data_IF_230170710294
#
_entry.id   IF_230170710294
#
_cell.length_a   1.000
_cell.length_b   1.000
_cell.length_c   1.000
_cell.angle_alpha   90.00
_cell.angle_beta   90.00
_cell.angle_gamma   90.00
#
_symmetry.space_group_name_H-M   'P 1'
#
loop_
_entity.id
_entity.type
_entity.pdbx_description
1 polymer ?
#
# COMPACT_ATOMS: atom_id res chain seq x y z
N UNK A 1 8.74 1.95 -2.08
CA UNK A 1 8.02 2.86 -2.80
C UNK A 1 8.88 3.21 -4.20
N UNK A 2 8.60 2.67 -5.56
CA UNK A 2 9.52 2.97 -6.03
C UNK A 2 8.21 3.44 -7.42
N UNK A 3 7.98 4.65 -7.85
CA UNK A 3 7.72 4.49 -9.34
C UNK A 3 8.21 5.63 -10.19
N UNK A 4 8.99 4.64 -11.43
CA UNK A 4 9.98 5.33 -12.02
C UNK A 4 11.35 6.10 -11.48
N UNK A 5 11.92 5.25 -10.53
CA UNK A 5 12.56 5.55 -10.19
C UNK A 5 13.98 4.65 -10.87
N UNK A 6 15.57 5.07 -10.83
CA UNK A 6 16.41 4.53 -10.88
C UNK A 6 17.39 4.23 -9.35
N UNK A 7 17.16 3.08 -8.84
CA UNK A 7 17.70 2.80 -7.87
C UNK A 7 19.41 2.44 -7.57
N UNK A 8 20.17 3.55 -8.25
CA UNK A 8 21.41 2.90 -8.16
C UNK A 8 21.78 2.23 -9.50
N UNK A 9 21.88 0.55 -8.92
CA UNK A 9 22.20 -0.34 -9.47
C UNK A 9 21.37 -1.22 -10.11
N UNK A 10 19.82 -0.50 -9.97
CA UNK A 10 18.51 -1.51 -10.68
C UNK A 10 17.53 0.16 -10.80
N UNK A 11 16.38 -0.48 -12.18
CA UNK A 11 15.67 0.73 -12.16
C UNK A 11 14.31 -0.30 -12.63
N UNK A 12 13.35 0.13 -11.71
CA UNK A 12 12.38 -0.12 -11.66
C UNK A 12 10.79 1.11 -12.09
N UNK A 13 9.89 0.62 -12.59
CA UNK A 13 8.70 1.09 -13.10
C UNK A 13 6.97 0.67 -12.47
N UNK A 14 6.54 1.44 -12.03
CA UNK A 14 4.99 1.08 -11.83
C UNK A 14 5.03 0.36 -11.07
N UNK A 15 5.99 -0.01 -9.91
CA UNK A 15 6.11 -0.85 -9.13
C UNK A 15 6.72 -0.95 -7.61
N UNK A 16 5.96 -1.83 -6.84
CA UNK A 16 5.94 -1.68 -5.14
C UNK A 16 7.32 -2.53 -5.08
N UNK A 17 7.84 -1.93 -4.17
CA UNK A 17 9.51 -2.88 -3.70
C UNK A 17 9.21 -2.70 -1.93
N UNK A 18 8.87 -3.53 -1.35
CA UNK A 18 9.09 -3.89 0.42
C UNK A 18 10.68 -3.48 0.61
N UNK A 19 10.78 -2.48 1.79
CA UNK A 19 11.95 -2.15 2.21
C UNK A 19 12.98 -3.55 2.48
N UNK A 20 12.48 -4.78 3.07
CA UNK A 20 13.13 -6.08 3.47
C UNK A 20 13.86 -6.73 1.94
N UNK A 21 13.29 -6.22 0.82
CA UNK A 21 13.84 -6.90 -0.59
C UNK A 21 15.32 -6.72 -0.33
N UNK A 22 16.01 -7.48 -1.04
CA UNK A 22 17.28 -6.95 -1.90
C UNK A 22 17.22 -7.42 -3.71
N UNK A 23 17.75 -6.53 -3.92
CA UNK A 23 17.52 -6.41 -5.59
C UNK A 23 19.05 -6.15 -6.20
N UNK A 24 19.45 -6.96 -6.61
CA UNK A 24 21.16 -7.03 -6.66
C UNK A 24 21.11 -6.16 -8.34
N UNK A 25 22.43 -5.78 -8.84
CA UNK A 25 22.59 -5.24 -9.78
C UNK A 25 21.82 -5.22 -11.33
N UNK A 26 21.65 -4.76 -12.27
CA UNK A 26 21.45 -4.67 -13.68
C UNK A 26 19.93 -5.20 -13.69
N UNK A 27 19.51 -5.24 -12.55
CA UNK A 27 17.65 -5.64 -12.55
C UNK A 27 16.77 -4.67 -13.35
N UNK A 28 15.64 -5.39 -14.29
CA UNK A 28 14.55 -4.56 -14.47
C UNK A 28 13.30 -4.69 -13.72
N UNK A 29 12.64 -3.71 -13.01
CA UNK A 29 11.40 -4.35 -12.76
C UNK A 29 10.41 -3.74 -13.30
N UNK A 30 9.12 -4.40 -13.67
CA UNK A 30 8.04 -3.36 -14.02
C UNK A 30 6.70 -3.92 -13.37
N UNK A 31 5.61 -3.54 -13.61
CA UNK A 31 4.45 -3.65 -13.32
C UNK A 31 4.16 -4.70 -11.80
N UNK A 32 5.10 -4.56 -11.26
CA UNK A 32 5.07 -5.72 -10.24
C UNK A 32 4.77 -5.35 -8.74
N UNK A 33 4.73 -6.68 -7.77
CA UNK A 33 4.85 -6.12 -6.35
C UNK A 33 5.87 -6.75 -5.75
N UNK A 34 6.85 -6.90 -5.26
CA UNK A 34 7.87 -6.88 -4.63
C UNK A 34 7.84 -7.47 -2.87
N UNK A 35 7.18 -7.88 -2.52
CA UNK A 35 6.82 -7.80 -1.18
C UNK A 35 7.68 -8.32 -0.01
N UNK A 36 7.78 -8.72 1.11
CA UNK A 36 8.79 -8.66 1.87
C UNK A 36 9.41 -10.28 1.69
N UNK A 37 10.80 -10.08 1.71
CA UNK A 37 11.93 -11.26 2.20
C UNK A 37 11.81 -11.54 0.37
N UNK A 38 11.81 -10.77 -0.56
CA UNK A 38 12.22 -11.24 -1.56
C UNK A 38 13.68 -10.87 -2.03
N UNK A 39 14.65 -11.75 -2.83
CA UNK A 39 15.66 -11.68 -3.16
C UNK A 39 15.73 -11.63 -4.66
N UNK A 40 16.24 -10.34 -5.23
CA UNK A 40 16.06 -10.92 -6.85
C UNK A 40 17.30 -10.67 -7.16
N UNK A 41 17.83 -11.91 -7.83
CA UNK A 41 19.44 -11.66 -8.34
C UNK A 41 19.87 -10.69 -9.36
N UNK A 42 20.97 -11.00 -9.48
CA UNK A 42 21.64 -9.69 -10.91
C UNK A 42 21.12 -10.00 -12.20
N UNK A 43 21.16 -9.09 -12.92
CA UNK A 43 20.59 -8.97 -14.36
C UNK A 43 19.01 -9.64 -14.51
N UNK A 44 18.27 -9.08 -13.72
CA UNK A 44 17.00 -9.97 -14.00
C UNK A 44 15.46 -8.81 -14.48
N UNK A 45 15.01 -9.50 -15.27
CA UNK A 45 13.83 -8.94 -15.52
C UNK A 45 12.56 -9.02 -14.89
N UNK A 46 11.31 -8.74 -14.64
CA UNK A 46 10.49 -9.07 -13.90
C UNK A 46 9.18 -8.14 -14.13
N UNK A 47 8.52 -8.92 -15.03
CA UNK A 47 7.57 -8.03 -15.68
C UNK A 47 6.01 -8.60 -15.12
N UNK A 48 4.88 -7.75 -14.17
CA UNK A 48 3.70 -8.12 -13.69
C UNK A 48 3.59 -8.94 -12.83
N UNK A 49 4.46 -9.14 -12.06
CA UNK A 49 4.67 -10.31 -10.99
C UNK A 49 4.16 -9.83 -9.66
N UNK A 50 3.85 -10.69 -8.69
CA UNK A 50 3.87 -10.49 -7.55
C UNK A 50 4.92 -11.81 -7.07
N UNK A 51 5.79 -11.06 -5.76
CA UNK A 51 6.70 -12.10 -5.42
C UNK A 51 6.65 -11.73 -3.55
N UNK A 52 6.94 -12.76 -2.93
CA UNK A 52 6.70 -12.89 -1.68
C UNK A 52 7.34 -14.35 -1.00
N UNK A 53 8.65 -13.81 -0.37
CA UNK A 53 9.20 -14.67 0.10
C UNK A 53 9.93 -15.74 -0.37
N UNK A 54 10.60 -15.55 -1.22
CA UNK A 54 10.98 -15.78 -2.40
C UNK A 54 12.36 -15.30 -2.91
N UNK A 55 13.31 -16.23 -3.75
CA UNK A 55 14.47 -15.91 -4.53
C UNK A 55 14.35 -16.33 -5.94
N UNK A 56 14.65 -15.00 -6.84
CA UNK A 56 14.91 -15.43 -8.23
C UNK A 56 15.88 -15.35 -8.63
N UNK A 57 16.71 -16.14 -9.29
CA UNK A 57 18.10 -16.73 -9.92
C UNK A 57 18.10 -15.77 -10.30
N UNK A 58 19.92 -15.31 -10.54
CA UNK A 58 20.74 -14.65 -11.51
C UNK A 58 20.11 -14.85 -13.08
N UNK A 59 20.43 -13.96 -13.74
CA UNK A 59 19.97 -13.70 -14.97
C UNK A 59 18.26 -14.87 -15.82
N UNK A 60 17.33 -13.84 -14.97
CA UNK A 60 16.27 -14.31 -15.16
C UNK A 60 15.22 -13.58 -15.17
N UNK A 61 14.70 -13.97 -16.69
CA UNK A 61 13.50 -13.25 -17.04
C UNK A 61 12.22 -14.00 -16.82
N UNK A 62 11.51 -13.33 -15.78
CA UNK A 62 10.02 -13.40 -15.00
C UNK A 62 8.90 -12.98 -15.13
N UNK A 63 7.78 -13.23 -16.05
CA UNK A 63 6.60 -12.62 -16.59
C UNK A 63 5.29 -13.02 -16.14
N UNK A 64 4.44 -12.34 -15.84
CA UNK A 64 2.99 -13.14 -15.05
C UNK A 64 1.97 -12.45 -16.43
N UNK A 65 1.46 -13.46 -16.59
CA UNK A 65 -0.19 -13.00 -17.66
C UNK A 65 -1.23 -13.40 -16.94
N UNK A 66 -2.41 -12.79 -17.23
CA UNK A 66 -3.20 -12.99 -16.65
C UNK A 66 -4.10 -13.67 -18.63
N UNK A 67 -4.86 -14.59 -17.71
CA UNK A 67 -5.59 -15.40 -19.18
C UNK A 67 -6.64 -15.05 -19.27
N UNK A 68 -7.73 -15.12 -20.31
CA UNK A 68 -8.97 -15.10 -20.31
C UNK A 68 -10.13 -16.02 -19.44
N UNK A 69 -9.55 -16.54 -19.10
CA UNK A 69 -10.27 -17.95 -18.25
C UNK A 69 -9.99 -17.14 -16.71
N UNK A 70 -9.53 -16.09 -16.06
CA UNK A 70 -9.33 -14.80 -15.21
C UNK A 70 -8.02 -15.77 -14.15
N UNK A 71 -7.66 -16.66 -14.95
CA UNK A 71 -6.31 -17.63 -13.75
C UNK A 71 -4.90 -16.27 -14.15
N UNK A 72 -3.58 -16.91 -13.44
CA UNK A 72 -2.59 -16.45 -14.01
C UNK A 72 -1.54 -17.45 -14.25
N UNK A 73 -0.96 -17.11 -15.25
CA UNK A 73 0.32 -18.24 -15.69
C UNK A 73 1.81 -17.09 -15.41
N UNK A 74 2.83 -18.04 -14.70
CA UNK A 74 3.89 -17.10 -14.49
C UNK A 74 4.97 -17.71 -15.13
N UNK A 75 5.60 -16.94 -16.46
CA UNK A 75 6.68 -17.70 -17.29
C UNK A 75 7.95 -17.44 -16.87
N UNK A 76 9.03 -18.16 -17.07
CA UNK A 76 10.59 -18.41 -16.28
C UNK A 76 11.28 -18.28 -17.39
N UNK A 77 12.24 -17.96 -17.53
CA UNK A 77 13.82 -18.46 -18.57
C UNK A 77 14.67 -17.43 -18.68
N UNK A 78 15.77 -18.13 -18.68
CA UNK A 78 17.04 -17.11 -18.56
C UNK A 78 17.05 -16.16 -19.58
N UNK A 79 17.55 -15.04 -19.27
CA UNK A 79 17.93 -14.55 -20.42
C UNK A 79 18.45 -14.24 -21.67
N UNK A 80 19.46 -15.57 -21.68
CA UNK A 80 20.50 -15.77 -22.79
C UNK A 80 19.56 -16.88 -23.72
N UNK A 81 17.78 -17.51 -22.67
CA UNK A 81 17.80 -18.72 -23.21
C UNK A 81 17.09 -18.33 -25.10
N UNK A 82 17.33 -18.75 -25.91
CA UNK A 82 16.64 -18.81 -27.21
C UNK A 82 15.20 -19.64 -27.10
N UNK A 83 14.09 -18.74 -27.65
CA UNK A 83 12.89 -19.46 -27.69
C UNK A 83 12.50 -20.53 -28.96
N UNK A 84 13.81 -20.48 -29.95
CA UNK A 84 13.60 -21.08 -30.60
C UNK A 84 14.60 -22.55 -30.73
N UNK A 85 15.26 -22.90 -29.44
CA UNK A 85 16.31 -23.90 -29.07
C UNK A 85 15.21 -24.30 -28.21
N UNK A 86 15.40 -25.81 -28.27
CA UNK A 86 14.98 -26.75 -27.25
C UNK A 86 16.29 -26.73 -25.89
N UNK A 87 16.07 -25.37 -25.35
CA UNK A 87 16.86 -25.34 -23.97
C UNK A 87 16.09 -24.42 -23.01
N UNK A 88 16.06 -24.54 -21.88
CA UNK A 88 15.96 -24.04 -20.82
C UNK A 88 16.19 -24.22 -19.48
N UNK A 89 16.90 -22.53 -19.27
CA UNK A 89 18.04 -22.91 -17.92
C UNK A 89 18.72 -23.59 -17.76
N UNK A 90 19.46 -24.15 -19.06
CA UNK A 90 20.60 -25.07 -18.27
C UNK A 90 19.82 -26.27 -18.96
N UNK A 91 18.45 -26.66 -18.93
CA UNK A 91 17.85 -28.19 -19.03
C UNK A 91 17.34 -28.49 -20.50
N UNK A 92 18.29 -29.37 -21.42
CA UNK A 92 17.15 -29.85 -22.53
C UNK A 92 15.99 -30.30 -22.67
N UNK A 93 15.53 -29.74 -23.37
CA UNK A 93 14.01 -29.66 -23.81
C UNK A 93 13.92 -30.92 -25.08
N UNK A 94 12.80 -31.37 -25.44
CA UNK A 94 12.24 -32.26 -26.19
C UNK A 94 11.75 -31.36 -27.57
N UNK A 95 11.01 -30.34 -27.41
CA UNK A 95 11.00 -29.37 -28.34
C UNK A 95 11.72 -27.54 -27.81
N UNK A 96 11.21 -27.11 -28.85
CA UNK A 96 11.63 -25.54 -28.30
C UNK A 96 11.13 -24.76 -27.65
N UNK A 97 11.87 -24.37 -26.76
CA UNK A 97 11.30 -23.11 -26.03
C UNK A 97 10.08 -22.90 -25.92
N UNK A 98 10.20 -22.36 -27.19
CA UNK A 98 8.20 -21.42 -27.42
C UNK A 98 7.06 -22.11 -27.45
N UNK A 99 7.81 -23.56 -27.90
CA UNK A 99 6.28 -24.60 -27.88
C UNK A 99 6.18 -25.61 -26.35
N UNK A 100 7.26 -25.72 -25.73
CA UNK A 100 7.88 -26.55 -24.38
C UNK A 100 6.48 -25.68 -23.66
N UNK A 101 5.68 -26.72 -22.91
CA UNK A 101 4.61 -26.76 -21.59
C UNK A 101 5.63 -26.69 -20.50
N UNK A 102 5.72 -25.57 -19.67
CA UNK A 102 6.61 -25.88 -18.97
C UNK A 102 5.85 -25.03 -17.67
N UNK A 103 4.71 -24.46 -17.69
CA UNK A 103 3.87 -23.23 -16.74
C UNK A 103 2.85 -23.70 -16.41
N UNK A 104 2.35 -23.44 -15.54
CA UNK A 104 0.74 -23.83 -14.81
C UNK A 104 0.35 -22.92 -14.32
N UNK A 105 -0.66 -22.75 -14.53
CA UNK A 105 -2.24 -21.54 -14.37
C UNK A 105 -2.65 -22.03 -12.91
N UNK A 106 -2.54 -20.72 -12.22
CA UNK A 106 -3.40 -20.35 -10.56
C UNK A 106 -3.71 -19.50 -10.39
N UNK A 107 -4.89 -19.62 -9.11
CA UNK A 107 -5.58 -18.42 -8.97
C UNK A 107 -5.28 -16.95 -8.67
N UNK A 108 -3.85 -16.93 -8.56
CA UNK A 108 -3.20 -15.64 -8.01
C UNK A 108 -2.11 -15.42 -8.69
N UNK A 109 -1.73 -14.19 -8.94
CA UNK A 109 0.17 -13.66 -9.48
C UNK A 109 0.65 -14.66 -8.88
N UNK A 110 0.99 -14.31 -7.20
CA UNK A 110 1.92 -14.93 -6.28
C UNK A 110 1.85 -16.42 -6.09
N UNK A 111 0.69 -16.97 -6.42
CA UNK A 111 1.09 -18.40 -6.41
C UNK A 111 1.68 -19.04 -7.99
N UNK A 112 1.10 -17.76 -8.86
CA UNK A 112 1.86 -18.30 -9.96
C UNK A 112 2.90 -18.14 -10.18
N UNK A 113 3.68 -16.95 -9.30
CA UNK A 113 4.90 -17.15 -9.12
C UNK A 113 6.09 -17.78 -8.23
N UNK A 114 5.32 -17.86 -7.67
CA UNK A 114 5.84 -19.31 -6.79
C UNK A 114 5.82 -20.50 -6.64
N UNK A 115 5.26 -21.20 -7.57
CA UNK A 115 4.78 -22.46 -7.78
C UNK A 115 5.75 -22.35 -9.30
N UNK A 116 6.36 -21.31 -10.01
CA UNK A 116 6.79 -20.93 -11.20
C UNK A 116 8.27 -21.62 -10.79
N UNK A 117 8.70 -20.47 -9.49
CA UNK A 117 9.84 -20.63 -9.02
C UNK A 117 10.21 -21.60 -8.05
N UNK A 118 9.58 -22.61 -7.96
CA UNK A 118 10.11 -23.89 -7.07
C UNK A 118 9.73 -25.03 -8.13
N UNK A 119 9.57 -24.62 -9.32
CA UNK A 119 9.69 -25.57 -10.53
C UNK A 119 8.39 -26.56 -10.84
N UNK A 120 7.36 -26.36 -10.10
CA UNK A 120 6.05 -26.93 -10.53
C UNK A 120 6.10 -26.66 -12.21
N UNK A 121 5.61 -27.60 -12.79
CA UNK A 121 5.19 -27.67 -14.17
C UNK A 121 3.65 -27.38 -14.78
N UNK A 122 3.80 -27.31 -15.63
CA UNK A 122 2.47 -27.17 -16.32
C UNK A 122 2.12 -27.64 -17.99
N UNK A 123 0.97 -26.82 -18.11
CA UNK A 123 0.76 -27.13 -19.88
C UNK A 123 0.31 -26.18 -20.31
N UNK A 124 1.30 -25.04 -20.26
CA UNK A 124 1.24 -23.65 -20.98
C UNK A 124 2.94 -23.59 -21.39
N UNK A 125 3.13 -23.11 -22.61
CA UNK A 125 4.08 -22.81 -23.38
C UNK A 125 4.15 -21.41 -23.33
N UNK A 126 5.60 -20.41 -23.72
CA UNK A 126 5.42 -19.44 -23.89
C UNK A 126 4.44 -18.96 -24.76
N UNK A 127 4.45 -19.75 -25.89
CA UNK A 127 3.37 -19.47 -26.87
C UNK A 127 2.08 -20.02 -26.66
N UNK A 128 1.96 -20.95 -25.81
CA UNK A 128 0.30 -21.10 -25.60
C UNK A 128 -0.30 -19.94 -24.41
N UNK A 129 0.36 -19.36 -23.73
CA UNK A 129 0.44 -18.51 -22.50
C UNK A 129 0.25 -17.15 -23.03
N UNK A 130 0.86 -16.74 -24.07
CA UNK A 130 0.47 -15.53 -24.95
C UNK A 130 -0.33 -15.42 -25.37
N UNK A 131 -0.65 -16.44 -26.32
CA UNK A 131 -2.20 -16.60 -27.30
C UNK A 131 -3.48 -16.89 -26.45
N UNK A 132 -3.71 -17.49 -25.13
CA UNK A 132 -4.51 -17.41 -24.12
C UNK A 132 -4.48 -15.97 -23.23
N UNK A 133 -3.63 -14.72 -23.19
CA UNK A 133 -3.34 -14.06 -22.38
C UNK A 133 -4.60 -12.46 -22.83
N UNK A 134 -5.36 -12.21 -21.94
CA UNK A 134 -6.75 -10.91 -21.89
C UNK A 134 -5.85 -9.74 -21.77
N UNK A 135 -5.58 -9.29 -23.05
CA UNK A 135 -4.90 -7.66 -23.01
C UNK A 135 -5.93 -6.67 -22.08
N UNK A 136 -7.02 -6.98 -21.75
CA UNK A 136 -8.06 -6.00 -21.66
C UNK A 136 -7.61 -6.57 -20.10
N UNK A 137 -7.96 -7.69 -19.53
CA UNK A 137 -7.33 -7.85 -18.01
C UNK A 137 -5.96 -7.66 -17.29
N UNK A 138 -4.96 -7.14 -18.47
CA UNK A 138 -3.61 -6.69 -18.11
C UNK A 138 -3.76 -5.47 -17.73
N UNK A 139 -4.03 -4.75 -18.49
CA UNK A 139 -4.69 -3.49 -18.68
C UNK A 139 -5.04 -3.52 -17.29
N UNK A 140 -5.70 -4.00 -16.92
CA UNK A 140 -6.92 -3.28 -16.04
C UNK A 140 -6.20 -3.97 -14.49
N UNK A 141 -5.36 -5.05 -14.65
CA UNK A 141 -4.37 -5.56 -13.74
C UNK A 141 -3.64 -4.08 -13.50
N UNK A 142 -2.71 -4.06 -14.44
CA UNK A 142 -2.03 -2.79 -13.93
C UNK A 142 -2.28 -1.55 -14.04
N UNK A 143 -3.42 -0.99 -13.95
CA UNK A 143 -4.07 0.26 -13.04
C UNK A 143 -4.32 -0.13 -12.04
N UNK A 144 -5.11 -1.48 -11.62
CA UNK A 144 -5.41 -1.84 -10.61
C UNK A 144 -4.33 -1.87 -9.48
N UNK A 145 -2.73 -1.90 -10.03
CA UNK A 145 -1.93 -1.48 -9.36
C UNK A 145 -1.36 -0.62 -9.42
N UNK A 146 -1.49 0.31 -10.30
CA UNK A 146 -1.03 2.14 -9.91
C UNK A 146 -1.63 2.40 -9.07
N UNK A 147 -3.29 1.67 -8.87
CA UNK A 147 -4.09 2.64 -7.52
C UNK A 147 -3.72 2.16 -6.04
N UNK A 148 -3.56 1.16 -6.28
CA UNK A 148 -2.52 0.34 -4.83
C UNK A 148 -1.62 1.28 -4.63
N UNK A 149 -0.33 1.12 -4.97
CA UNK A 149 0.78 2.28 -5.14
C UNK A 149 0.74 3.46 -4.76
N UNK A 150 -0.65 4.11 -5.32
CA UNK A 150 -1.03 5.56 -5.05
C UNK A 150 -1.29 5.68 -3.72
N UNK A 151 -2.65 4.56 -3.68
CA UNK A 151 -2.67 4.43 -2.04
C UNK A 151 -1.91 3.97 -0.88
N UNK A 152 -1.17 3.04 -1.17
CA UNK A 152 0.38 3.23 0.06
C UNK A 152 0.70 4.38 0.36
N UNK A 153 0.85 4.95 -0.85
CA UNK A 153 1.70 6.32 -1.27
C UNK A 153 1.05 7.64 -0.24
N UNK A 154 -0.38 7.74 -0.43
CA UNK A 154 -1.11 8.63 0.18
C UNK A 154 -1.50 7.75 1.84
N UNK A 155 -1.30 7.00 2.07
CA UNK A 155 -1.61 6.34 3.40
C UNK A 155 -0.43 6.47 4.05
N UNK A 156 0.98 6.68 3.47
CA UNK A 156 1.63 6.79 4.34
C UNK A 156 1.99 8.30 4.81
N UNK A 157 2.10 8.94 3.42
CA UNK A 157 2.10 10.54 3.96
C UNK A 157 0.83 10.74 4.90
N UNK A 158 -0.15 9.87 4.78
CA UNK A 158 -1.54 10.33 5.91
C UNK A 158 -0.98 9.49 7.31
N UNK A 159 0.06 8.66 7.44
CA UNK A 159 -0.07 7.98 8.79
C UNK A 159 1.76 8.85 9.02
N UNK A 160 2.30 9.27 8.24
CA UNK A 160 3.54 10.39 9.08
C UNK A 160 2.77 12.04 9.07
N UNK A 161 1.77 11.87 8.88
CA UNK A 161 1.33 13.34 8.75
C UNK A 161 1.88 14.63 8.23
N UNK A 162 2.00 14.21 6.70
CA UNK A 162 2.78 14.88 6.08
C UNK A 162 1.51 16.28 5.87
N UNK A 163 1.54 17.53 5.68
CA UNK A 163 0.55 18.33 5.08
C UNK A 163 -0.26 18.31 3.80
N UNK A 164 -1.19 18.79 4.02
CA UNK A 164 -1.93 18.39 2.74
C UNK A 164 -1.36 19.17 1.57
N UNK A 165 -1.26 20.59 1.61
CA UNK A 165 -0.38 21.04 0.94
C UNK A 165 1.10 20.73 0.10
N UNK A 166 1.68 19.71 0.94
CA UNK A 166 3.21 18.95 0.71
C UNK A 166 2.67 17.61 0.03
N UNK A 167 1.20 17.05 0.28
CA UNK A 167 1.08 15.93 -0.44
C UNK A 167 0.74 15.87 -2.01
N UNK A 168 1.78 15.59 -2.96
CA UNK A 168 1.61 15.72 -4.16
C UNK A 168 0.97 15.64 -4.93
N UNK A 169 -0.30 16.44 -5.49
CA UNK A 169 -1.14 16.41 -6.24
C UNK A 169 -0.97 16.00 -7.42
N UNK A 170 -0.70 14.24 -7.19
CA UNK A 170 -0.61 13.43 -8.11
C UNK A 170 -2.86 12.99 -8.56
N UNK A 171 -2.86 13.16 -9.12
CA UNK A 171 -4.83 13.85 -9.96
C UNK A 171 -4.80 12.30 -8.83
N UNK A 172 -5.87 12.15 -8.06
CA UNK A 172 -6.70 11.22 -7.13
C UNK A 172 -7.91 10.79 -8.14
N UNK A 173 -7.84 9.89 -8.96
CA UNK A 173 -8.89 9.24 -10.09
C UNK A 173 -9.70 9.07 -8.99
N UNK A 174 -11.22 9.16 -9.65
CA UNK A 174 -12.30 8.64 -8.73
C UNK A 174 -12.25 7.38 -8.69
N UNK A 175 -11.73 6.56 -9.26
CA UNK A 175 -11.04 4.97 -9.21
C UNK A 175 -10.42 4.87 -7.41
N UNK A 176 -9.23 5.90 -7.60
CA UNK A 176 -8.38 5.71 -6.36
C UNK A 176 -9.29 6.51 -5.09
N UNK A 177 -9.96 7.29 -5.38
CA UNK A 177 -11.07 7.82 -4.41
C UNK A 177 -11.73 6.83 -3.77
N UNK A 178 -12.63 6.14 -4.66
CA UNK A 178 -13.26 5.10 -4.05
C UNK A 178 -12.59 4.13 -3.17
N UNK A 179 -11.25 3.33 -3.86
CA UNK A 179 -10.40 2.54 -3.11
C UNK A 179 -9.92 3.12 -1.91
N UNK A 180 -9.57 4.26 -1.74
CA UNK A 180 -9.04 4.77 -0.35
C UNK A 180 -10.39 5.10 0.43
N UNK A 181 -11.12 5.49 0.17
CA UNK A 181 -12.56 5.31 1.01
C UNK A 181 -13.11 4.12 1.43
N UNK A 182 -12.81 2.82 0.57
CA UNK A 182 -13.17 1.49 1.34
C UNK A 182 -11.85 1.42 2.52
N UNK A 183 -11.03 1.86 2.41
CA UNK A 183 -9.79 1.55 3.00
C UNK A 183 -10.37 2.48 4.37
N UNK A 184 -10.89 3.68 4.29
CA UNK A 184 -11.18 4.49 5.47
C UNK A 184 -12.19 3.80 6.55
N UNK A 185 -13.12 2.81 5.95
CA UNK A 185 -14.02 2.13 6.33
C UNK A 185 -13.50 1.24 7.41
N UNK A 186 -12.45 1.27 7.27
CA UNK A 186 -11.55 0.01 7.99
C UNK A 186 -10.65 0.39 8.61
N UNK A 187 -10.25 1.35 8.51
CA UNK A 187 -9.02 2.14 9.30
C UNK A 187 -9.91 2.48 11.29
N UNK A 188 -8.52 2.62 11.50
CA UNK A 188 -8.97 3.47 12.61
C UNK A 188 -9.70 4.83 12.62
N UNK A 189 -9.56 5.38 14.46
CA UNK A 189 -10.42 6.43 14.28
C UNK A 189 -9.40 7.66 13.63
N UNK A 190 -8.26 7.81 13.67
CA UNK A 190 -6.82 8.86 13.64
C UNK A 190 -7.00 8.93 12.34
N UNK A 191 -6.62 7.56 11.35
CA UNK A 191 -6.40 7.36 10.22
C UNK A 191 -7.64 7.58 9.24
N UNK A 192 -8.86 7.65 9.84
CA UNK A 192 -10.08 7.51 9.19
C UNK A 192 -10.32 9.19 9.09
N UNK A 193 -10.37 9.88 9.61
CA UNK A 193 -10.85 11.26 9.73
C UNK A 193 -9.80 11.91 8.99
N UNK A 194 -8.51 12.04 8.98
CA UNK A 194 -7.60 12.34 8.10
C UNK A 194 -7.18 12.14 6.61
N UNK A 195 -7.78 10.51 6.36
CA UNK A 195 -7.92 10.27 4.59
C UNK A 195 -8.76 11.08 4.64
N UNK A 196 -10.19 11.41 5.44
CA UNK A 196 -11.34 11.92 4.70
C UNK A 196 -11.11 13.41 4.44
N UNK A 197 -10.23 14.01 5.32
CA UNK A 197 -9.52 15.64 5.42
C UNK A 197 -9.25 15.43 4.18
N UNK A 198 -8.08 14.97 3.90
CA UNK A 198 -7.06 15.12 2.94
C UNK A 198 -7.59 14.83 1.77
N UNK A 199 -8.06 13.53 1.25
CA UNK A 199 -9.27 13.83 0.10
C UNK A 199 -10.05 14.85 0.31
N UNK A 200 -10.94 15.09 0.77
CA UNK A 200 -11.50 16.42 0.77
C UNK A 200 -10.83 17.67 -0.03
N UNK A 201 -9.40 17.63 0.67
CA UNK A 201 -8.76 19.11 0.41
C UNK A 201 -8.19 18.86 -0.97
N UNK A 202 -7.77 17.79 -1.12
CA UNK A 202 -7.05 16.97 -3.12
C UNK A 202 -8.15 16.92 -3.58
N UNK A 203 -9.07 16.56 -3.49
CA UNK A 203 -10.40 16.08 -5.08
C UNK A 203 -11.07 17.46 -4.78
N UNK A 204 -11.24 18.72 -4.01
CA UNK A 204 -11.93 19.40 -3.58
C UNK A 204 -13.57 19.21 -3.60
N UNK A 205 -13.81 18.06 -3.14
CA UNK A 205 -14.99 17.46 -2.96
C UNK A 205 -15.14 17.40 -1.08
N UNK A 206 -16.31 18.47 -1.00
CA UNK A 206 -16.35 19.01 0.13
C UNK A 206 -17.25 18.54 1.40
N UNK A 207 -18.41 17.63 0.74
CA UNK A 207 -18.62 16.34 1.72
C UNK A 207 -17.61 15.49 2.33
N UNK A 208 -16.05 14.89 2.08
CA UNK A 208 -15.61 14.58 2.23
C UNK A 208 -14.93 15.05 3.80
N UNK A 209 -14.70 16.53 3.41
CA UNK A 209 -14.47 16.98 4.88
C UNK A 209 -15.72 17.66 5.71
N UNK A 210 -16.31 17.46 5.88
CA UNK A 210 -17.50 17.67 6.62
C UNK A 210 -17.36 16.32 7.21
N UNK A 211 -17.87 15.17 6.45
CA UNK A 211 -17.73 13.80 7.16
C UNK A 211 -16.50 13.47 8.04
N UNK A 212 -15.23 14.21 7.81
CA UNK A 212 -14.42 14.40 8.54
C UNK A 212 -14.74 15.20 10.11
N UNK A 213 -15.41 16.05 10.37
CA UNK A 213 -15.95 16.33 11.04
C UNK A 213 -16.94 16.10 11.84
N UNK A 214 -18.08 15.29 11.11
CA UNK A 214 -18.76 14.40 11.55
C UNK A 214 -18.46 13.04 12.19
N UNK A 215 -17.54 12.86 11.81
CA UNK A 215 -16.98 11.25 12.52
C UNK A 215 -15.83 12.05 13.72
N UNK A 216 -15.39 13.20 13.91
CA UNK A 216 -14.87 13.66 15.00
C UNK A 216 -15.85 14.39 16.11
N UNK A 217 -17.06 14.85 15.54
CA UNK A 217 -18.05 15.14 16.29
C UNK A 217 -19.37 13.47 17.38
N UNK A 218 -18.94 12.63 16.59
CA UNK A 218 -19.37 11.33 16.62
C UNK A 218 -18.50 10.65 17.79
N UNK A 219 -17.41 10.62 17.52
CA UNK A 219 -16.01 10.23 18.54
C UNK A 219 -16.07 10.63 19.80
N UNK A 220 -15.98 12.12 20.08
CA UNK A 220 -16.20 12.67 20.57
C UNK A 220 -17.55 12.46 22.22
N UNK A 221 -18.53 12.66 21.09
CA UNK A 221 -19.73 12.25 21.99
C UNK A 221 -20.17 10.78 22.57
N UNK A 222 -19.41 9.80 21.84
CA UNK A 222 -19.30 8.52 21.80
C UNK A 222 -18.44 7.79 23.44
N UNK A 223 -17.22 9.02 23.21
CA UNK A 223 -16.71 8.50 24.21
C UNK A 223 -16.74 9.44 25.98
N UNK A 224 -17.26 10.30 25.53
CA UNK A 224 -18.40 11.16 26.55
C UNK A 224 -19.53 10.09 27.57
N UNK A 225 -19.58 9.49 26.35
CA UNK A 225 -21.10 8.53 27.41
C UNK A 225 -20.73 7.09 28.00
N UNK A 226 -19.17 6.89 27.49
CA UNK A 226 -18.79 5.44 28.01
C UNK A 226 -18.05 6.15 28.99
N UNK A 227 -17.36 7.37 29.44
CA UNK A 227 -16.41 7.60 30.72
C UNK A 227 -17.36 7.95 31.74
N UNK A 228 -18.65 8.51 31.46
CA UNK A 228 -19.22 9.58 32.32
C UNK A 228 -20.13 8.32 33.46
N UNK A 229 -19.71 7.86 34.24
CA UNK A 229 -20.20 7.23 35.41
C UNK A 229 -21.18 7.99 36.36
N UNK A 230 -22.37 8.44 36.07
CA UNK A 230 -22.88 9.32 36.68
C UNK A 230 -23.52 8.89 38.13
N UNK A 231 -22.83 9.15 39.31
CA UNK A 231 -23.13 8.35 40.49
C UNK A 231 -24.71 9.24 40.75
N UNK A 232 -25.19 8.58 40.85
CA UNK A 232 -27.20 9.25 41.31
C UNK A 232 -27.53 9.10 42.77
N UNK A 233 -26.23 8.47 43.87
CA UNK A 233 -26.13 8.22 45.35
C UNK A 233 -25.80 9.06 45.93
N UNK A 234 -24.96 10.05 45.18
CA UNK A 234 -24.19 10.68 46.18
C UNK A 234 -25.33 12.09 46.82
N UNK A 235 -24.87 12.01 48.22
CA UNK A 235 -25.34 13.12 49.12
C UNK A 235 -24.28 14.37 49.87
N UNK A 236 -25.19 15.30 49.31
CA UNK A 236 -24.48 16.41 50.09
C UNK A 236 -24.30 16.88 51.37
N UNK A 237 -23.14 16.31 51.81
CA UNK A 237 -22.48 16.37 53.05
C UNK A 237 -22.31 17.57 53.55
N UNK A 238 -22.02 18.55 53.32
CA UNK A 238 -21.47 19.94 53.97
C UNK A 238 -22.10 21.12 52.96
N UNK A 239 -22.44 22.09 53.85
CA UNK A 239 -22.64 23.23 53.23
C UNK A 239 -22.25 24.07 52.07
N UNK A 240 -20.30 24.11 52.73
CA UNK A 240 -19.61 24.32 51.82
C UNK A 240 -18.74 23.03 50.82
N UNK A 241 -18.44 23.79 49.75
CA UNK A 241 -17.65 22.74 49.00
C UNK A 241 -16.16 23.64 48.48
N UNK A 242 -14.93 22.97 49.02
CA UNK A 242 -13.77 23.72 48.17
C UNK A 242 -13.12 22.52 46.84
N UNK A 243 -12.77 23.17 45.88
CA UNK A 243 -12.40 22.27 44.76
C UNK A 243 -10.94 22.91 44.44
N UNK A 244 -10.00 22.33 44.76
CA UNK A 244 -8.76 22.89 44.56
C UNK A 244 -8.33 22.09 43.03
N UNK A 245 -8.17 22.78 42.19
CA UNK A 245 -7.58 22.22 40.71
C UNK A 245 -6.50 22.88 40.19
N UNK A 246 -5.41 22.33 39.80
CA UNK A 246 -4.20 23.01 39.00
C UNK A 246 -5.13 23.75 38.24
N UNK A 247 -4.01 24.92 37.67
CA UNK A 247 -3.91 25.96 37.06
C UNK A 247 -3.40 25.51 35.56
N UNK A 248 -3.76 25.08 34.51
CA UNK A 248 -3.03 24.74 33.07
C UNK A 248 -2.05 26.38 32.81
N UNK A 249 -1.03 26.00 32.42
CA UNK A 249 -0.50 26.92 31.84
C UNK A 249 0.22 26.04 30.68
N UNK A 250 0.52 27.33 29.05
CA UNK A 250 0.48 26.73 28.34
C UNK A 250 1.65 27.30 27.62
N UNK A 251 2.84 27.05 27.26
CA UNK A 251 3.98 27.36 27.05
C UNK A 251 4.02 27.46 25.67
N UNK A 252 3.75 26.59 24.54
CA UNK A 252 3.50 26.76 23.46
C UNK A 252 2.63 26.35 22.52
N UNK A 253 1.91 26.03 21.38
CA UNK A 253 1.20 25.62 20.64
C UNK A 253 0.16 25.56 20.73
N UNK A 254 -0.77 26.35 21.71
CA UNK A 254 -2.14 26.87 22.22
C UNK A 254 -2.84 26.58 20.61
N UNK A 255 -3.91 25.71 20.70
CA UNK A 255 -5.02 25.94 19.40
C UNK A 255 -4.20 25.29 18.00
N UNK A 256 -2.75 24.56 18.14
CA UNK A 256 -2.55 24.26 17.24
C UNK A 256 -3.14 22.57 16.99
N UNK A 257 -3.25 22.28 18.29
CA UNK A 257 -3.99 20.90 18.48
C UNK A 257 -5.76 20.46 18.11
N UNK A 258 -5.77 21.69 17.59
CA UNK A 258 -7.48 21.61 17.03
C UNK A 258 -7.67 21.76 15.31
N UNK A 259 -8.83 20.94 15.28
CA UNK A 259 -9.21 21.18 13.29
C UNK A 259 -9.45 22.76 12.90
N UNK A 260 -9.20 22.72 11.94
CA UNK A 260 -8.71 22.09 10.45
C UNK A 260 -6.93 21.78 10.70
N UNK A 261 -6.34 22.96 12.00
CA UNK A 261 -5.05 22.84 11.75
C UNK A 261 -4.00 21.77 12.43
N UNK A 262 -4.34 21.13 13.17
CA UNK A 262 -3.90 19.51 13.48
C UNK A 262 -3.84 18.92 12.91
N UNK A 263 -5.01 18.53 11.47
CA UNK A 263 -5.18 17.77 10.18
C UNK A 263 -4.26 18.22 9.30
N UNK A 264 -3.88 19.46 9.10
CA UNK A 264 -3.22 19.69 7.94
C UNK A 264 -1.36 19.83 8.06
N UNK A 265 -1.51 20.28 9.48
CA UNK A 265 -0.26 20.70 10.30
C UNK A 265 0.20 19.49 10.83
N UNK A 266 -0.34 18.60 11.45
CA UNK A 266 0.15 18.20 12.71
C UNK A 266 0.22 19.13 13.85
N UNK A 267 -0.41 18.98 15.17
CA UNK A 267 -0.61 19.79 16.49
C UNK A 267 0.58 19.31 17.28
N UNK A 268 1.62 20.07 17.92
CA UNK A 268 1.86 20.14 19.27
C UNK A 268 1.75 20.83 20.47
N UNK A 269 1.55 20.77 21.62
CA UNK A 269 0.92 21.61 22.73
C UNK A 269 1.94 21.36 23.77
N UNK A 270 2.48 22.41 24.71
CA UNK A 270 3.38 22.29 25.40
C UNK A 270 2.53 22.92 26.73
N UNK A 271 2.39 22.15 27.63
CA UNK A 271 1.47 22.73 28.94
C UNK A 271 1.71 21.78 29.89
N UNK A 272 1.66 23.00 31.06
CA UNK A 272 2.05 22.09 32.62
C UNK A 272 0.91 22.20 33.32
N UNK A 273 0.44 21.84 34.27
CA UNK A 273 -0.51 21.67 35.45
C UNK A 273 -0.01 22.57 36.80
N UNK A 274 0.27 23.40 37.47
CA UNK A 274 1.23 23.90 38.29
C UNK A 274 -0.45 24.26 39.34
N UNK A 275 0.27 23.67 40.89
CA UNK A 275 -0.30 24.50 41.45
C UNK A 275 -0.25 25.62 42.34
N UNK A 276 -1.43 26.82 42.37
CA UNK A 276 -0.39 28.41 42.81
C UNK A 276 -0.86 28.17 44.38
N UNK A 277 0.24 27.90 45.07
CA UNK A 277 0.85 27.96 46.56
C UNK A 277 0.56 29.88 46.92
N UNK A 278 -0.47 30.03 47.84
CA UNK A 278 -0.79 31.52 48.05
C UNK A 278 0.69 31.69 49.73
#
# INVERSE_FOLDING_TARGET
VSTNEQHGEYACYNSYIDESAVIDAHSYIEDSFIEKNVTVGNNCIISGCTLENVTVPDNTALHTLKLENGKFVCRMWNIDDNPKENLWMGKKLNTPLWDAELFGEFESPELASKNTLSGVGGQYSLKSSFNSADSSQIIAWGQKLDDKIRADLFLDAVRDRVPVEQMTQRDITPRLEKYLLEIAKKADFSEKIRIYYALGQLTGHEELTYRCFDEICSGILSADMESVCYRTDFKICADEKIVRLPVRVNFGGGWSDTPPYCNEKGGKVLNAAITLEG
#
